data_IF_682314336957
#
_entry.id   IF_682314336957
#
_cell.length_a   1.000
_cell.length_b   1.000
_cell.length_c   1.000
_cell.angle_alpha   90.00
_cell.angle_beta   90.00
_cell.angle_gamma   90.00
#
_symmetry.space_group_name_H-M   'P 1'
#
loop_
_entity.id
_entity.type
_entity.pdbx_description
1 polymer ?
#
# COMPACT_ATOMS: atom_id res chain seq x y z
N UNK A 1 -12.85 0.37 97.39
CA UNK A 1 -12.03 -0.56 97.51
C UNK A 1 -11.76 -1.51 96.59
N UNK A 2 -10.53 -1.79 96.10
CA UNK A 2 -9.76 -2.96 95.04
C UNK A 2 -10.38 -2.49 93.38
N UNK A 3 -9.48 -1.63 92.83
CA UNK A 3 -8.24 -2.58 92.30
C UNK A 3 -8.00 -3.60 91.59
N UNK A 4 -7.81 -3.66 90.54
CA UNK A 4 -6.86 -5.06 89.45
C UNK A 4 -7.38 -6.20 88.81
N UNK A 5 -7.12 -7.10 87.92
CA UNK A 5 -6.22 -6.61 87.13
C UNK A 5 -6.48 -7.35 85.68
N UNK A 6 -5.99 -7.26 84.58
CA UNK A 6 -5.31 -7.58 83.18
C UNK A 6 -6.73 -8.94 82.98
N UNK A 7 -7.19 -9.04 81.60
CA UNK A 7 -6.45 -9.93 80.51
C UNK A 7 -6.44 -9.15 79.02
N UNK A 8 -5.28 -9.56 78.49
CA UNK A 8 -4.39 -9.37 77.08
C UNK A 8 -5.52 -10.46 76.36
N UNK A 9 -5.67 -10.21 75.28
CA UNK A 9 -5.75 -11.09 74.35
C UNK A 9 -5.36 -10.06 72.66
N UNK A 10 -4.52 -9.90 72.22
CA UNK A 10 -4.30 -10.38 70.88
C UNK A 10 -4.74 -10.63 69.97
N UNK A 11 -5.29 -9.44 68.66
CA UNK A 11 -5.66 -10.23 67.31
C UNK A 11 -5.38 -9.09 66.43
N UNK A 12 -4.29 -9.38 65.21
CA UNK A 12 -4.44 -8.92 63.93
C UNK A 12 -4.84 -7.99 63.73
N UNK A 13 -4.62 -6.85 62.99
CA UNK A 13 -4.63 -6.30 61.85
C UNK A 13 -5.47 -7.28 60.62
N UNK A 14 -5.97 -6.08 59.89
CA UNK A 14 -5.46 -5.86 58.52
C UNK A 14 -6.38 -4.18 58.30
N UNK A 15 -5.73 -3.43 58.32
CA UNK A 15 -6.16 -2.16 57.79
C UNK A 15 -6.66 -2.54 56.08
N UNK A 16 -8.46 -2.89 56.14
CA UNK A 16 -8.69 -2.45 54.83
C UNK A 16 -8.37 -0.79 54.38
N UNK A 17 -7.36 -0.58 53.69
CA UNK A 17 -7.25 0.79 52.85
C UNK A 17 -8.50 0.42 52.11
N UNK A 18 -8.94 1.79 52.07
CA UNK A 18 -10.24 2.21 50.69
C UNK A 18 -10.15 1.91 49.58
N UNK A 19 -9.43 0.69 48.66
CA UNK A 19 -9.49 0.77 47.31
C UNK A 19 -10.40 1.09 46.53
N UNK A 20 -10.11 2.44 46.37
CA UNK A 20 -10.98 3.55 45.38
C UNK A 20 -11.19 2.24 44.39
N UNK A 21 -12.28 1.22 44.23
CA UNK A 21 -12.52 0.51 42.80
C UNK A 21 -12.92 1.52 42.01
N UNK A 22 -12.13 1.90 40.95
CA UNK A 22 -12.73 2.66 39.51
C UNK A 22 -13.97 2.02 39.78
N UNK A 23 -15.16 3.31 39.20
CA UNK A 23 -16.22 2.37 38.94
C UNK A 23 -15.93 1.73 37.69
N UNK A 24 -16.71 0.17 37.62
CA UNK A 24 -16.26 -0.26 36.49
C UNK A 24 -17.34 0.34 35.54
N UNK A 25 -16.22 1.15 34.71
CA UNK A 25 -17.11 1.74 33.53
C UNK A 25 -17.75 1.39 32.53
N UNK A 26 -18.65 1.93 31.96
CA UNK A 26 -19.99 1.52 30.83
C UNK A 26 -18.97 0.70 29.85
N UNK A 27 -19.17 -0.84 29.71
CA UNK A 27 -18.29 -0.87 28.87
C UNK A 27 -18.43 0.11 27.04
N UNK A 28 -16.97 0.11 27.02
CA UNK A 28 -17.29 1.55 26.18
C UNK A 28 -17.03 0.77 24.89
N UNK A 29 -18.30 0.88 23.77
CA UNK A 29 -18.25 0.52 22.34
C UNK A 29 -17.85 0.98 21.80
N UNK A 30 -16.41 -0.16 21.88
CA UNK A 30 -15.49 0.70 20.26
C UNK A 30 -16.21 0.63 19.43
N UNK A 31 -16.00 1.54 18.06
CA UNK A 31 -16.09 0.37 16.71
C UNK A 31 -14.95 1.01 16.04
N UNK A 32 -14.95 -0.36 15.11
CA UNK A 32 -13.24 -0.17 14.50
C UNK A 32 -14.02 -0.25 12.76
N UNK A 33 -13.18 0.30 11.87
CA UNK A 33 -13.71 1.04 10.97
C UNK A 33 -12.95 0.74 10.00
N UNK A 34 -12.23 0.33 8.95
CA UNK A 34 -12.42 -0.79 8.56
C UNK A 34 -11.92 -2.13 9.61
N UNK A 35 -12.99 -3.10 9.81
CA UNK A 35 -12.34 -4.47 10.81
C UNK A 35 -10.84 -4.76 10.16
N UNK A 36 -10.65 -4.83 8.73
CA UNK A 36 -9.39 -5.64 8.27
C UNK A 36 -9.15 -4.88 6.78
N UNK A 37 -8.59 -4.80 5.86
CA UNK A 37 -8.27 -4.71 4.96
C UNK A 37 -8.21 -5.66 3.67
N UNK A 38 -8.49 -5.60 2.37
CA UNK A 38 -8.44 -6.91 1.56
C UNK A 38 -7.54 -8.20 1.40
N UNK A 39 -6.31 -7.57 2.00
CA UNK A 39 -4.86 -8.45 2.49
C UNK A 39 -4.46 -8.58 3.31
N UNK A 40 -5.39 -8.85 4.43
CA UNK A 40 -5.03 -9.13 5.68
C UNK A 40 -5.81 -10.36 6.12
N UNK A 41 -5.23 -11.02 7.13
CA UNK A 41 -5.52 -12.36 7.71
C UNK A 41 -6.97 -12.04 8.70
N UNK A 42 -7.95 -12.02 7.66
CA UNK A 42 -9.89 -12.30 8.21
C UNK A 42 -9.78 -10.42 8.83
N UNK A 43 -10.65 -10.45 9.98
CA UNK A 43 -11.11 -8.79 10.45
C UNK A 43 -10.06 -8.62 11.38
N UNK A 44 -8.61 -8.67 11.00
CA UNK A 44 -7.57 -8.59 12.20
C UNK A 44 -7.75 -7.46 13.10
N UNK A 45 -8.02 -6.21 13.04
CA UNK A 45 -8.08 -4.79 13.54
C UNK A 45 -9.53 -5.23 14.55
N UNK A 46 -10.28 -6.20 14.39
CA UNK A 46 -11.28 -6.67 15.22
C UNK A 46 -11.21 -7.84 15.67
N UNK A 47 -10.12 -8.34 15.80
CA UNK A 47 -9.63 -9.90 16.84
C UNK A 47 -9.81 -9.23 18.61
N UNK A 48 -10.47 -9.69 19.06
CA UNK A 48 -10.40 -9.62 20.68
C UNK A 48 -9.13 -8.90 21.45
N UNK A 49 -8.03 -9.97 20.94
CA UNK A 49 -6.57 -9.13 21.54
C UNK A 49 -6.18 -7.89 20.98
N UNK A 50 -6.97 -7.36 19.55
CA UNK A 50 -6.89 -5.97 19.25
C UNK A 50 -8.35 -5.21 20.20
N UNK A 51 -9.23 -5.62 20.24
CA UNK A 51 -10.21 -5.08 20.71
C UNK A 51 -10.03 -4.62 22.17
N UNK A 52 -9.41 -5.33 22.71
CA UNK A 52 -8.72 -5.02 24.24
C UNK A 52 -7.59 -4.33 24.40
N UNK A 53 -6.50 -4.11 23.51
CA UNK A 53 -5.43 -3.07 23.38
C UNK A 53 -6.24 -1.96 23.11
N UNK A 54 -7.41 -1.38 22.30
CA UNK A 54 -8.02 -0.56 22.16
C UNK A 54 -8.46 -0.11 23.63
N UNK A 55 -8.87 -0.77 24.00
CA UNK A 55 -10.14 -0.81 25.38
C UNK A 55 -8.86 -0.16 26.54
N UNK A 56 -7.54 -0.74 26.31
CA UNK A 56 -6.51 -0.43 27.32
C UNK A 56 -6.49 1.19 26.90
N UNK A 57 -6.22 1.65 25.94
CA UNK A 57 -5.97 3.02 25.34
C UNK A 57 -7.05 4.14 25.18
N UNK A 58 -8.16 4.09 26.04
CA UNK A 58 -9.43 4.68 26.01
C UNK A 58 -8.81 5.46 27.50
N UNK A 59 -9.00 6.76 26.98
CA UNK A 59 -8.83 7.81 28.16
C UNK A 59 -7.82 7.95 28.12
N UNK A 60 -6.62 7.50 27.15
CA UNK A 60 -5.11 8.27 27.29
C UNK A 60 -5.14 9.62 26.43
N UNK A 61 -3.90 10.05 26.89
CA UNK A 61 -3.95 11.73 26.29
C UNK A 61 -3.71 11.62 24.99
N UNK A 62 -4.59 12.58 23.95
CA UNK A 62 -4.35 12.64 23.15
C UNK A 62 -3.01 12.78 22.05
N UNK A 63 -2.00 12.43 21.08
CA UNK A 63 -0.96 12.48 20.50
C UNK A 63 -1.14 12.80 19.49
N UNK A 64 -2.13 12.82 18.62
CA UNK A 64 -2.64 13.13 17.07
C UNK A 64 -3.66 13.97 17.21
N UNK A 65 -3.52 14.95 15.80
CA UNK A 65 -4.73 16.06 15.45
C UNK A 65 -5.79 15.98 16.51
N UNK A 66 -5.32 16.98 17.71
CA UNK A 66 -6.42 17.04 19.12
C UNK A 66 -7.18 16.14 19.47
N UNK A 67 -7.53 15.11 18.39
CA UNK A 67 -9.01 14.12 19.15
C UNK A 67 -8.21 12.79 19.20
N UNK A 68 -7.35 12.56 18.68
CA UNK A 68 -6.68 11.19 18.17
C UNK A 68 -5.41 10.82 19.45
N UNK A 69 -5.35 9.22 19.39
CA UNK A 69 -4.12 8.47 20.37
C UNK A 69 -3.75 7.35 19.00
N UNK A 70 -2.30 7.99 18.58
CA UNK A 70 -1.78 6.73 17.61
C UNK A 70 -1.59 5.21 18.12
N UNK A 71 -1.99 4.26 18.08
CA UNK A 71 -1.98 2.89 18.66
C UNK A 71 -0.65 2.11 17.47
N UNK A 72 0.41 2.06 17.79
CA UNK A 72 1.29 0.94 17.15
C UNK A 72 1.25 -1.05 17.41
N UNK A 73 0.53 -1.21 16.57
CA UNK A 73 0.16 -3.00 17.06
C UNK A 73 1.43 -3.05 16.41
N UNK A 74 2.36 -4.53 17.01
CA UNK A 74 3.44 -5.03 16.95
C UNK A 74 3.02 -6.55 15.96
N UNK A 75 3.17 -6.61 15.02
CA UNK A 75 3.00 -7.74 13.85
C UNK A 75 4.22 -8.73 13.90
N UNK A 76 4.94 -8.56 14.42
CA UNK A 76 6.18 -9.26 14.46
C UNK A 76 7.48 -8.46 14.01
N UNK A 77 7.72 -8.11 12.82
CA UNK A 77 8.46 -8.00 12.58
C UNK A 77 7.93 -5.98 11.69
N UNK A 78 6.51 -5.82 11.53
CA UNK A 78 5.81 -4.67 11.08
C UNK A 78 5.25 -4.04 12.51
N UNK A 79 5.03 -2.55 12.89
CA UNK A 79 3.72 -1.80 13.09
C UNK A 79 2.76 -1.75 12.46
N UNK A 80 1.42 -2.47 12.47
CA UNK A 80 0.45 -1.55 11.82
C UNK A 80 -0.33 -0.74 13.06
N UNK A 81 -0.44 0.40 12.03
CA UNK A 81 -1.04 1.73 12.95
C UNK A 81 -2.22 1.93 12.96
N UNK A 82 -3.27 2.13 14.32
CA UNK A 82 -4.80 2.74 13.96
C UNK A 82 -4.48 4.02 15.08
N UNK A 83 -5.42 4.83 14.42
CA UNK A 83 -5.78 6.32 15.08
C UNK A 83 -7.11 6.06 16.03
N UNK A 84 -7.11 5.77 17.48
CA UNK A 84 -7.91 6.19 18.26
C UNK A 84 -9.00 7.32 18.45
N UNK A 85 -9.99 7.38 17.85
CA UNK A 85 -10.99 8.63 18.33
C UNK A 85 -10.68 8.72 20.18
N UNK A 86 -10.55 9.43 20.61
CA UNK A 86 -10.84 9.73 22.51
C UNK A 86 -12.35 10.33 22.00
N UNK A 87 -12.91 10.50 21.19
CA UNK A 87 -14.38 11.30 21.40
C UNK A 87 -15.48 10.68 21.45
N UNK A 88 -15.11 9.88 20.12
CA UNK A 88 -16.76 8.65 19.56
C UNK A 88 -16.13 7.42 19.67
N UNK A 89 -15.02 7.21 20.09
CA UNK A 89 -14.59 5.58 20.57
C UNK A 89 -14.18 4.80 19.55
N UNK A 90 -14.29 5.67 18.32
CA UNK A 90 -14.03 4.97 16.69
C UNK A 90 -11.89 4.96 16.77
N UNK A 91 -12.09 3.66 16.10
CA UNK A 91 -10.75 3.25 15.70
C UNK A 91 -10.67 3.14 14.36
N UNK A 92 -9.39 3.95 13.75
CA UNK A 92 -9.15 4.11 12.03
C UNK A 92 -8.18 3.45 11.90
N UNK A 93 -7.80 2.22 11.05
CA UNK A 93 -6.70 1.65 10.84
C UNK A 93 -6.27 2.45 9.95
N UNK A 94 -4.57 2.36 9.22
CA UNK A 94 -3.92 2.44 8.29
C UNK A 94 -3.85 1.78 7.46
N UNK A 95 -3.74 1.63 6.24
CA UNK A 95 -3.66 1.09 5.01
C UNK A 95 -2.24 0.42 4.93
N UNK A 96 -1.59 -0.09 6.07
CA UNK A 96 -0.13 -0.24 5.73
C UNK A 96 0.38 -0.94 7.23
N UNK A 97 1.07 -2.02 6.79
CA UNK A 97 2.24 -2.64 7.65
C UNK A 97 3.61 -1.75 7.40
N UNK A 98 4.21 -1.35 8.46
CA UNK A 98 5.43 -0.97 8.55
C UNK A 98 6.85 -1.25 8.85
N UNK A 99 7.53 -1.34 8.32
CA UNK A 99 8.76 -1.43 9.29
C UNK A 99 9.06 -1.43 10.61
N UNK A 100 9.41 -2.35 11.68
CA UNK A 100 9.58 -1.15 13.22
C UNK A 100 10.61 -0.37 13.31
N UNK A 101 11.79 -0.43 12.31
CA UNK A 101 12.82 0.86 12.62
C UNK A 101 12.24 1.61 12.09
N UNK A 102 11.06 1.99 11.30
CA UNK A 102 11.05 2.63 11.13
C UNK A 102 10.52 4.33 11.77
N UNK A 103 10.94 5.59 11.31
CA UNK A 103 10.82 6.54 12.37
C UNK A 103 9.41 7.45 12.14
N UNK A 104 8.33 7.66 13.38
CA UNK A 104 7.50 8.09 13.40
C UNK A 104 7.32 9.56 13.52
N UNK A 105 6.75 10.44 13.20
CA UNK A 105 6.59 12.32 12.51
C UNK A 105 5.09 12.73 13.25
N UNK A 106 4.75 12.68 14.37
CA UNK A 106 3.12 13.63 14.53
C UNK A 106 2.90 14.21 15.62
N UNK A 107 2.21 14.96 15.94
CA UNK A 107 1.76 15.76 17.39
C UNK A 107 0.66 16.16 17.59
N UNK A 108 -0.04 16.49 18.56
CA UNK A 108 -1.18 16.89 18.88
C UNK A 108 -1.36 17.85 18.35
N UNK A 109 -1.09 18.90 17.63
CA UNK A 109 -1.33 20.09 17.17
C UNK A 109 -0.98 20.00 15.45
N UNK A 110 -0.35 18.68 14.96
CA UNK A 110 -0.38 18.70 13.70
C UNK A 110 -1.00 17.38 13.23
N UNK A 111 -2.07 18.01 12.47
CA UNK A 111 -2.96 17.04 11.46
C UNK A 111 -2.43 15.99 10.58
N UNK A 112 -1.02 15.83 10.48
CA UNK A 112 -0.04 14.77 9.83
C UNK A 112 0.60 13.85 10.27
N UNK A 113 0.23 12.61 10.27
CA UNK A 113 1.11 11.68 10.46
C UNK A 113 2.05 11.46 9.51
N UNK A 114 3.24 11.65 9.70
CA UNK A 114 4.70 11.12 8.78
C UNK A 114 5.14 10.00 9.27
N UNK A 115 5.75 9.02 8.21
CA UNK A 115 5.95 8.06 8.74
C UNK A 115 7.77 7.77 7.80
N UNK A 116 8.95 7.25 8.15
CA UNK A 116 10.39 7.26 6.67
C UNK A 116 10.52 5.55 7.44
N UNK A 117 10.50 4.97 6.30
CA UNK A 117 11.12 3.31 6.49
C UNK A 117 10.32 2.77 5.59
N UNK A 118 10.20 1.01 5.64
CA UNK A 118 9.49 0.71 4.38
C UNK A 118 8.16 0.16 4.88
N UNK A 119 7.24 0.72 4.04
CA UNK A 119 5.94 0.10 3.96
C UNK A 119 5.30 -1.03 2.94
N UNK A 120 4.56 -1.86 3.44
CA UNK A 120 4.05 -3.08 3.11
C UNK A 120 2.37 -2.30 2.98
N UNK A 121 2.03 -2.79 1.72
CA UNK A 121 0.63 -3.09 1.57
C UNK A 121 0.13 -3.53 0.03
N UNK A 122 -0.90 -4.09 0.10
CA UNK A 122 -1.55 -4.26 -1.65
C UNK A 122 -1.36 -3.91 -2.33
N UNK A 123 -0.18 -3.75 -3.72
CA UNK A 123 0.37 -3.13 -4.44
C UNK A 123 0.62 -1.57 -4.07
N UNK A 124 0.95 -1.09 -2.95
CA UNK A 124 1.76 0.02 -2.53
C UNK A 124 2.49 -0.30 -1.56
N UNK A 125 3.22 -1.08 -1.96
CA UNK A 125 4.88 -1.39 -1.70
C UNK A 125 5.69 0.19 -1.76
N UNK A 126 6.26 0.52 -0.40
CA UNK A 126 7.30 1.67 -0.73
C UNK A 126 8.59 1.68 0.11
N UNK A 127 9.76 0.86 -0.80
CA UNK A 127 11.05 0.65 0.22
C UNK A 127 11.82 1.91 0.48
N UNK A 128 11.76 1.91 1.82
CA UNK A 128 12.85 3.28 2.55
C UNK A 128 12.45 4.68 2.14
N UNK A 129 11.26 5.22 2.47
CA UNK A 129 10.39 5.87 1.93
C UNK A 129 10.12 7.01 3.18
N UNK A 130 9.36 8.20 2.64
CA UNK A 130 8.84 8.90 3.40
C UNK A 130 7.36 9.08 3.16
N UNK A 131 6.12 8.25 3.60
CA UNK A 131 5.11 8.53 3.36
C UNK A 131 4.53 9.47 4.70
N UNK A 132 3.27 10.59 4.34
CA UNK A 132 2.44 11.13 5.14
C UNK A 132 0.78 11.22 4.90
N UNK A 133 0.39 11.06 6.03
CA UNK A 133 -0.78 10.66 5.77
C UNK A 133 -2.32 11.70 7.11
N UNK A 134 -2.99 12.39 6.26
CA UNK A 134 -3.96 12.98 7.38
C UNK A 134 -5.11 11.67 7.66
N UNK A 135 -5.98 12.34 8.65
CA UNK A 135 -7.17 11.92 8.93
C UNK A 135 -8.63 12.91 7.97
N UNK A 136 -9.01 12.59 7.23
CA UNK A 136 -10.18 13.02 6.89
C UNK A 136 -11.72 12.34 6.85
N UNK A 137 -12.78 12.38 7.43
CA UNK A 137 -14.02 11.66 7.18
C UNK A 137 -13.79 10.49 8.09
N UNK A 138 -12.94 10.24 9.26
CA UNK A 138 -12.52 9.17 9.62
C UNK A 138 -12.07 7.92 8.68
N UNK A 139 -10.76 8.35 8.07
CA UNK A 139 -9.91 7.58 7.13
C UNK A 139 -8.89 8.21 6.98
N UNK A 140 -7.41 7.48 7.22
CA UNK A 140 -6.26 7.96 6.55
C UNK A 140 -6.32 8.09 5.26
N UNK A 141 -5.99 9.50 4.74
CA UNK A 141 -5.86 10.06 3.14
C UNK A 141 -4.16 10.20 3.31
N UNK A 142 -3.85 9.02 2.31
CA UNK A 142 -1.77 9.45 1.85
C UNK A 142 -2.13 11.07 1.31
N UNK A 143 -1.09 12.01 1.60
CA UNK A 143 -1.17 13.26 1.57
C UNK A 143 0.51 13.56 0.18
N UNK A 144 1.28 13.21 0.99
CA UNK A 144 2.61 13.27 0.48
C UNK A 144 3.52 11.55 0.40
N UNK A 145 4.87 11.54 -0.46
CA UNK A 145 5.37 10.26 -0.89
C UNK A 145 6.85 10.63 -1.19
N UNK A 146 7.74 10.24 -0.49
CA UNK A 146 9.27 10.40 -1.25
C UNK A 146 9.54 8.74 -0.85
N UNK A 147 10.31 8.40 -2.53
CA UNK A 147 10.85 6.65 -2.34
C UNK A 147 11.92 6.91 -2.20
N UNK A 148 12.37 6.02 -2.41
CA UNK A 148 13.72 5.02 -3.07
C UNK A 148 15.19 5.97 -2.20
N UNK A 149 15.26 5.80 -0.75
CA UNK A 149 16.23 5.63 0.22
C UNK A 149 16.76 4.11 0.00
N UNK A 150 17.89 3.62 0.02
CA UNK A 150 18.36 2.04 -0.43
C UNK A 150 18.47 1.30 0.39
N UNK A 151 18.24 -0.32 0.16
CA UNK A 151 18.80 -0.78 -1.25
C UNK A 151 18.34 -1.89 -1.62
N UNK A 152 17.81 -2.95 -3.00
CA UNK A 152 18.73 -4.21 -3.87
C UNK A 152 17.97 -5.48 -3.04
N UNK A 153 17.97 -6.32 -3.94
CA UNK A 153 17.07 -7.82 -3.81
C UNK A 153 17.52 -8.55 -4.99
N UNK A 154 17.13 -9.95 -5.01
CA UNK A 154 17.63 -10.95 -5.65
C UNK A 154 16.71 -12.50 -5.46
N UNK A 155 15.99 -13.69 -6.09
CA UNK A 155 16.70 -13.92 -7.90
C UNK A 155 14.99 -13.94 -8.58
N UNK A 156 14.86 -14.28 -9.82
CA UNK A 156 14.00 -15.06 -10.67
C UNK A 156 15.06 -15.88 -11.15
N UNK A 157 14.95 -17.32 -11.37
CA UNK A 157 13.38 -18.01 -10.90
C UNK A 157 12.25 -17.54 -11.98
N UNK A 158 12.31 -17.31 -13.24
CA UNK A 158 11.50 -16.72 -13.91
C UNK A 158 10.33 -16.15 -13.30
N UNK A 159 9.62 -15.54 -11.82
CA UNK A 159 8.46 -15.39 -11.59
C UNK A 159 7.42 -14.66 -12.46
N UNK A 160 6.33 -15.76 -13.54
CA UNK A 160 5.53 -15.68 -13.86
C UNK A 160 4.34 -14.02 -13.68
N UNK A 161 4.98 -13.11 -14.14
CA UNK A 161 4.40 -11.93 -13.41
C UNK A 161 3.11 -12.33 -13.86
N UNK A 162 1.81 -11.94 -13.15
CA UNK A 162 0.45 -11.65 -12.95
C UNK A 162 0.16 -10.49 -13.61
N UNK A 163 0.35 -10.35 -14.80
CA UNK A 163 -0.02 -9.66 -15.68
C UNK A 163 -1.50 -9.74 -16.08
N UNK A 164 -2.25 -8.70 -15.44
CA UNK A 164 -3.95 -8.27 -16.10
C UNK A 164 -3.60 -7.81 -17.48
N UNK A 165 -5.43 -8.53 -18.01
CA UNK A 165 -5.04 -8.17 -19.64
C UNK A 165 -6.28 -7.19 -20.26
N UNK A 166 -5.79 -5.93 -20.60
CA UNK A 166 -6.59 -5.42 -21.89
C UNK A 166 -6.85 -4.36 -21.67
N UNK A 167 -6.71 -3.18 -22.41
CA UNK A 167 -7.89 -1.49 -22.07
C UNK A 167 -8.88 -1.41 -22.09
N UNK A 168 -9.69 -2.75 -22.55
CA UNK A 168 -11.19 -2.65 -22.39
C UNK A 168 -11.86 -3.25 -21.28
N UNK A 169 -10.94 -3.72 -20.55
CA UNK A 169 -11.42 -4.17 -18.91
C UNK A 169 -12.26 -3.36 -17.90
N UNK A 170 -11.88 -2.08 -17.83
CA UNK A 170 -12.59 -0.99 -16.91
C UNK A 170 -13.94 -1.03 -17.15
N UNK A 171 -14.46 -0.48 -18.45
CA UNK A 171 -15.47 -0.89 -19.10
C UNK A 171 -16.66 -1.90 -19.50
N UNK A 172 -15.79 -3.42 -19.09
CA UNK A 172 -16.45 -4.11 -18.74
C UNK A 172 -16.51 -4.72 -17.50
N UNK A 173 -15.66 -4.41 -16.58
CA UNK A 173 -16.02 -4.84 -15.04
C UNK A 173 -17.06 -3.36 -14.63
N UNK A 174 -17.74 -2.32 -14.63
CA UNK A 174 -18.18 -1.54 -14.72
C UNK A 174 -20.02 -1.88 -14.57
N UNK A 175 -19.79 -3.23 -16.00
CA UNK A 175 -21.20 -3.57 -16.36
C UNK A 175 -21.84 -4.51 -14.91
N UNK A 176 -20.89 -5.00 -14.20
CA UNK A 176 -21.04 -6.34 -13.42
C UNK A 176 -20.24 -5.91 -11.62
N UNK A 177 -19.75 -4.89 -11.65
CA UNK A 177 -18.88 -4.42 -10.22
C UNK A 177 -18.70 -2.98 -10.26
N UNK A 178 -18.46 -2.19 -8.66
CA UNK A 178 -18.38 -0.92 -8.67
C UNK A 178 -16.82 -0.42 -9.19
N UNK A 179 -17.25 0.51 -9.39
CA UNK A 179 -16.31 1.90 -9.82
C UNK A 179 -14.76 1.19 -9.31
N UNK A 180 -14.50 1.16 -8.08
CA UNK A 180 -13.57 1.40 -6.95
C UNK A 180 -12.85 0.29 -7.34
N UNK A 181 -13.85 -1.36 -7.44
CA UNK A 181 -13.10 -2.54 -7.95
C UNK A 181 -12.37 -2.51 -9.13
N UNK A 182 -13.41 -1.97 -10.67
CA UNK A 182 -12.50 -1.97 -11.40
C UNK A 182 -11.38 -0.46 -11.89
N UNK A 183 -11.38 0.56 -11.16
CA UNK A 183 -10.11 1.09 -11.01
C UNK A 183 -9.44 0.95 -10.61
N UNK A 184 -9.34 0.05 -9.35
CA UNK A 184 -8.15 -0.92 -8.56
C UNK A 184 -8.06 -2.27 -9.41
N UNK A 185 -8.71 -2.43 -10.41
CA UNK A 185 -8.18 -3.28 -11.57
C UNK A 185 -7.39 -2.83 -12.87
N UNK A 186 -7.75 -2.25 -12.85
CA UNK A 186 -7.70 -0.80 -14.06
C UNK A 186 -6.03 -0.32 -14.21
N UNK A 187 -5.90 0.08 -12.81
CA UNK A 187 -4.82 0.23 -12.05
C UNK A 187 -3.52 -0.62 -12.19
N UNK A 188 -4.22 -1.60 -12.09
CA UNK A 188 -2.77 -2.97 -12.39
C UNK A 188 -2.76 -3.04 -13.76
N UNK A 189 -3.98 -3.25 -14.93
CA UNK A 189 -3.85 -3.48 -16.16
C UNK A 189 -2.44 -2.46 -16.97
N UNK A 190 -2.89 -1.42 -16.41
CA UNK A 190 -2.00 -0.40 -16.97
C UNK A 190 -0.54 -0.12 -15.95
N UNK A 191 -0.22 -0.48 -15.33
CA UNK A 191 0.84 -0.45 -14.69
C UNK A 191 2.33 -0.65 -15.37
N UNK A 192 3.18 0.50 -14.97
CA UNK A 192 4.58 0.63 -15.76
C UNK A 192 5.30 0.26 -14.81
N UNK A 193 6.26 -0.99 -15.25
CA UNK A 193 7.46 -1.39 -14.08
C UNK A 193 8.50 -0.36 -14.98
N UNK A 194 9.11 0.32 -13.94
CA UNK A 194 10.16 0.81 -13.99
C UNK A 194 11.26 -0.42 -14.70
N UNK A 195 12.73 0.46 -15.63
CA UNK A 195 13.68 -0.97 -16.02
C UNK A 195 14.46 -1.53 -14.95
N UNK A 196 14.49 -0.30 -13.67
CA UNK A 196 15.29 -0.89 -12.55
C UNK A 196 14.30 -2.27 -11.83
N UNK A 197 12.58 -2.32 -11.38
CA UNK A 197 11.94 -3.33 -10.86
C UNK A 197 12.11 -4.16 -11.76
N UNK A 198 12.20 -4.08 -13.28
CA UNK A 198 12.16 -5.78 -14.04
C UNK A 198 13.45 -6.20 -13.65
N UNK A 199 14.91 -5.37 -13.65
CA UNK A 199 15.90 -5.86 -13.16
C UNK A 199 16.24 -6.65 -12.17
N UNK A 200 15.07 -6.68 -10.85
CA UNK A 200 14.95 -6.49 -9.62
C UNK A 200 13.96 -7.92 -9.57
N UNK A 201 13.14 -8.09 -10.26
CA UNK A 201 11.61 -8.80 -10.29
C UNK A 201 11.67 -9.76 -11.32
N UNK A 202 12.59 -9.86 -12.61
CA UNK A 202 12.76 -10.43 -13.21
C UNK A 202 14.20 -9.99 -14.19
N UNK A 203 15.16 -10.29 -14.09
CA UNK A 203 16.55 -9.93 -14.48
C UNK A 203 16.87 -11.04 -15.91
N UNK A 204 16.16 -11.77 -16.04
CA UNK A 204 16.41 -12.21 -17.06
C UNK A 204 15.37 -11.24 -18.47
N UNK A 205 14.49 -11.04 -18.09
CA UNK A 205 13.47 -10.21 -19.01
C UNK A 205 14.44 -8.96 -19.38
N UNK A 206 15.07 -8.17 -17.51
CA UNK A 206 16.36 -6.86 -18.18
C UNK A 206 17.12 -7.16 -19.04
N UNK A 207 17.54 -8.56 -18.88
CA UNK A 207 18.67 -8.89 -19.93
C UNK A 207 18.28 -8.95 -21.14
N UNK A 208 17.24 -8.89 -22.06
CA UNK A 208 16.60 -9.21 -23.22
C UNK A 208 16.61 -7.44 -23.39
N UNK A 209 15.97 -6.60 -22.50
CA UNK A 209 15.92 -5.58 -22.50
C UNK A 209 17.10 -4.47 -22.42
N UNK A 210 18.37 -4.95 -22.16
CA UNK A 210 19.44 -4.32 -21.99
C UNK A 210 20.30 -4.79 -23.10
N UNK A 211 19.62 -5.58 -24.27
CA UNK A 211 20.63 -6.01 -25.55
C UNK A 211 20.39 -4.48 -26.27
N UNK A 212 21.64 -4.29 -27.22
CA UNK A 212 21.88 -2.79 -27.71
C UNK A 212 20.95 -2.63 -28.45
N UNK A 213 19.81 -3.41 -29.55
CA UNK A 213 18.55 -2.82 -29.89
C UNK A 213 17.40 -2.58 -28.79
N UNK A 214 17.57 -2.63 -28.23
CA UNK A 214 16.73 -2.38 -26.94
C UNK A 214 16.52 -0.99 -26.12
N UNK A 215 18.22 -1.41 -25.39
CA UNK A 215 19.07 -0.49 -24.52
C UNK A 215 19.11 1.16 -25.67
N UNK A 216 19.35 0.87 -26.74
CA UNK A 216 19.32 2.25 -27.58
C UNK A 216 17.92 2.84 -27.52
N UNK A 217 17.08 2.59 -27.07
CA UNK A 217 15.54 3.28 -27.60
C UNK A 217 15.95 4.18 -26.18
N UNK A 218 16.31 3.90 -24.96
CA UNK A 218 16.37 4.55 -23.36
C UNK A 218 15.27 4.30 -23.10
N UNK A 219 14.72 3.66 -22.61
CA UNK A 219 13.42 3.67 -22.25
C UNK A 219 13.04 3.55 -20.39
N UNK A 220 12.02 4.37 -20.05
CA UNK A 220 12.06 4.90 -18.76
C UNK A 220 11.03 3.48 -17.70
N UNK A 221 10.34 3.21 -18.36
CA UNK A 221 9.41 1.86 -18.11
C UNK A 221 9.16 0.89 -18.94
N UNK A 222 8.48 -0.14 -18.40
CA UNK A 222 8.02 -0.52 -19.44
C UNK A 222 6.72 -1.75 -18.45
N UNK A 223 5.49 -1.41 -19.84
CA UNK A 223 4.21 -2.14 -19.65
C UNK A 223 4.27 -3.52 -19.71
N UNK A 224 4.08 -4.91 -19.47
CA UNK A 224 3.39 -5.78 -19.79
C UNK A 224 1.99 -6.24 -20.64
N UNK A 225 2.08 -6.85 -22.08
CA UNK A 225 1.18 -7.40 -22.80
C UNK A 225 0.67 -8.71 -22.43
N UNK A 226 -0.25 -8.98 -22.29
CA UNK A 226 -0.52 -10.64 -21.56
C UNK A 226 0.34 -11.79 -22.91
N UNK A 227 0.32 -13.11 -22.55
CA UNK A 227 0.86 -14.10 -23.84
C UNK A 227 -0.08 -14.42 -24.56
N UNK A 228 -0.10 -14.23 -25.90
CA UNK A 228 -1.08 -14.05 -26.90
C UNK A 228 -0.17 -15.38 -27.77
N UNK A 229 -1.25 -16.28 -27.60
CA UNK A 229 -0.23 -18.05 -28.11
C UNK A 229 0.89 -18.27 -27.57
N UNK A 230 2.01 -18.18 -28.72
CA UNK A 230 3.54 -18.91 -27.89
C UNK A 230 4.02 -17.05 -27.97
N UNK A 231 3.79 -16.28 -28.10
CA UNK A 231 4.20 -14.88 -28.01
C UNK A 231 3.94 -14.18 -27.54
N UNK A 232 5.10 -13.16 -27.00
CA UNK A 232 4.88 -12.71 -25.48
C UNK A 232 5.71 -10.80 -25.94
N UNK A 233 4.67 -10.03 -25.64
CA UNK A 233 5.10 -8.76 -25.68
C UNK A 233 4.95 -7.68 -24.74
N UNK A 234 5.65 -6.60 -24.53
CA UNK A 234 5.23 -5.33 -24.09
C UNK A 234 5.27 -4.00 -24.76
N UNK A 235 4.99 -2.98 -23.87
CA UNK A 235 5.22 -1.28 -24.43
C UNK A 235 6.21 -1.21 -23.48
N UNK A 236 6.79 -0.65 -24.34
CA UNK A 236 8.46 0.13 -23.69
C UNK A 236 7.74 1.82 -23.99
N UNK A 237 7.66 2.41 -22.53
CA UNK A 237 7.83 3.74 -22.62
C UNK A 237 8.87 4.62 -22.30
N UNK A 238 9.07 5.34 -22.96
CA UNK A 238 9.93 6.46 -22.58
C UNK A 238 9.40 8.20 -22.53
N UNK A 239 9.79 8.88 -22.19
CA UNK A 239 9.14 9.85 -21.33
C UNK A 239 10.13 11.12 -20.98
N UNK A 240 9.94 12.20 -22.31
CA UNK A 240 11.07 13.20 -22.49
C UNK A 240 10.00 14.59 -22.23
N UNK A 241 10.49 14.85 -20.55
CA UNK A 241 10.15 16.25 -20.26
C UNK A 241 11.23 17.48 -21.10
N UNK A 242 10.04 18.34 -21.29
CA UNK A 242 11.06 19.58 -21.76
C UNK A 242 10.40 21.00 -21.22
N UNK A 243 10.75 22.42 -21.24
CA UNK A 243 10.14 23.01 -20.71
C UNK A 243 8.88 23.48 -21.50
N UNK A 244 8.97 23.15 -22.48
CA UNK A 244 7.44 22.89 -22.75
C UNK A 244 6.13 21.88 -22.70
N UNK A 245 6.89 21.55 -21.54
CA UNK A 245 5.78 19.71 -21.59
C UNK A 245 6.24 18.49 -22.03
N UNK A 246 5.70 17.64 -21.11
CA UNK A 246 6.04 16.30 -20.98
C UNK A 246 5.38 15.62 -22.60
N UNK A 247 6.30 14.68 -23.38
CA UNK A 247 6.02 14.03 -24.66
C UNK A 247 6.20 12.69 -23.75
N UNK A 248 5.61 11.51 -24.53
CA UNK A 248 5.62 10.06 -24.20
C UNK A 248 5.63 9.34 -25.25
N UNK A 249 6.70 8.67 -25.60
CA UNK A 249 6.89 7.76 -26.45
C UNK A 249 7.30 6.14 -26.59
N UNK A 250 6.51 5.51 -27.53
CA UNK A 250 5.60 4.40 -26.83
C UNK A 250 6.18 3.15 -28.44
N UNK A 251 6.79 1.91 -27.70
CA UNK A 251 7.26 0.88 -28.42
C UNK A 251 6.86 -0.27 -28.45
N UNK A 252 6.40 -1.28 -29.28
CA UNK A 252 6.02 -2.32 -28.99
C UNK A 252 7.49 -3.22 -28.90
N UNK A 253 7.66 -3.93 -28.01
CA UNK A 253 8.23 -4.96 -28.03
C UNK A 253 8.00 -6.60 -27.44
N UNK A 254 8.13 -7.44 -28.41
CA UNK A 254 8.35 -8.45 -28.91
C UNK A 254 9.39 -9.40 -28.60
N UNK A 255 9.33 -10.07 -27.19
CA UNK A 255 10.56 -11.12 -26.78
C UNK A 255 10.25 -12.50 -27.28
N UNK A 256 9.26 -12.80 -27.40
CA UNK A 256 8.89 -14.43 -27.96
C UNK A 256 8.48 -14.52 -28.94
N UNK A 257 8.16 -15.50 -30.16
CA UNK A 257 9.82 -16.45 -30.13
C UNK A 257 10.79 -15.82 -30.37
N UNK A 258 10.94 -14.20 -30.87
CA UNK A 258 12.37 -13.47 -31.80
C UNK A 258 12.06 -11.95 -30.98
N UNK A 259 13.10 -11.58 -30.44
CA UNK A 259 13.38 -10.29 -30.27
C UNK A 259 12.74 -9.57 -31.53
N UNK A 260 11.62 -8.48 -31.21
CA UNK A 260 11.08 -7.55 -32.81
C UNK A 260 10.49 -6.19 -31.61
N UNK A 261 11.22 -4.88 -32.36
CA UNK A 261 10.44 -3.82 -32.09
C UNK A 261 9.95 -2.92 -32.68
N UNK A 262 8.61 -2.01 -32.87
CA UNK A 262 7.94 -1.89 -33.40
C UNK A 262 8.04 -0.15 -32.45
N UNK A 263 8.39 1.22 -33.36
CA UNK A 263 7.96 2.58 -33.02
C UNK A 263 6.64 2.88 -32.97
N UNK A 264 5.89 3.39 -31.84
CA UNK A 264 4.34 3.62 -31.79
C UNK A 264 3.84 4.83 -31.95
N UNK A 265 5.33 5.65 -31.89
CA UNK A 265 5.37 7.51 -31.90
C UNK A 265 4.46 7.46 -30.34
N UNK A 266 3.58 8.47 -30.77
CA UNK A 266 2.95 9.42 -29.03
C UNK A 266 1.60 8.83 -28.97
N UNK A 267 1.26 7.62 -29.32
CA UNK A 267 -0.08 7.34 -28.58
C UNK A 267 -0.52 5.54 -29.79
N UNK A 268 -0.41 4.79 -28.46
CA UNK A 268 -1.27 3.63 -29.02
C UNK A 268 -2.71 3.08 -28.44
N UNK A 269 -3.53 2.21 -28.57
CA UNK A 269 -4.59 1.61 -28.15
C UNK A 269 -4.32 0.20 -28.57
N UNK A 270 -4.86 -0.54 -27.43
CA UNK A 270 -5.04 -1.66 -27.94
C UNK A 270 -6.14 -2.65 -27.33
N UNK A 271 -7.18 -2.81 -28.35
CA UNK A 271 -8.24 -3.42 -28.23
C UNK A 271 -8.91 -4.88 -27.60
N UNK A 272 -9.76 -4.82 -27.19
CA UNK A 272 -10.18 -6.53 -26.41
C UNK A 272 -9.73 -7.89 -27.33
N UNK A 273 -9.34 -7.85 -28.46
CA UNK A 273 -9.41 -8.79 -29.49
C UNK A 273 -7.78 -8.62 -30.13
N UNK A 274 -6.97 -7.87 -29.03
CA UNK A 274 -5.49 -7.64 -29.44
C UNK A 274 -5.16 -6.83 -30.44
N UNK A 275 -5.93 -6.04 -31.37
CA UNK A 275 -5.46 -5.15 -32.36
C UNK A 275 -5.04 -4.25 -31.76
N UNK A 276 -3.82 -3.30 -32.34
CA UNK A 276 -2.72 -2.74 -31.49
C UNK A 276 -2.92 -1.84 -32.66
N UNK A 277 -3.47 -0.41 -32.72
CA UNK A 277 -3.84 0.65 -33.26
C UNK A 277 -2.62 1.72 -33.04
N UNK A 278 -1.77 2.26 -33.40
CA UNK A 278 -1.15 3.54 -32.97
C UNK A 278 -0.67 4.64 -34.79
N UNK A 279 -0.44 5.45 -33.64
CA UNK A 279 -0.29 6.49 -35.11
C UNK A 279 1.24 6.51 -34.99
N UNK A 280 1.81 5.79 -36.71
CA UNK A 280 3.10 5.87 -37.17
C UNK A 280 3.99 7.73 -37.70
N UNK A 281 5.02 7.77 -37.24
CA UNK A 281 6.17 8.62 -37.75
C UNK A 281 5.61 9.64 -39.27
N UNK A 282 4.77 9.20 -40.01
CA UNK A 282 4.18 9.96 -40.64
C UNK A 282 2.87 10.73 -40.80
N UNK A 283 2.22 10.29 -39.57
CA UNK A 283 0.79 10.68 -39.05
C UNK A 283 -0.46 9.79 -39.64
N UNK A 284 0.34 8.80 -40.06
CA UNK A 284 -1.13 7.69 -40.71
C UNK A 284 -1.00 6.53 -39.46
N UNK A 285 -2.17 6.24 -39.40
CA UNK A 285 -3.21 5.47 -38.54
C UNK A 285 -2.14 3.98 -39.20
N UNK A 286 -1.84 3.10 -38.30
CA UNK A 286 -1.10 2.00 -38.05
C UNK A 286 -2.08 0.97 -37.46
N UNK A 287 -2.14 -0.21 -37.92
CA UNK A 287 -2.74 -1.28 -36.84
C UNK A 287 -1.65 -2.35 -37.11
N UNK A 288 -1.47 -3.44 -35.61
CA UNK A 288 -0.47 -4.64 -35.36
C UNK A 288 -2.01 -5.83 -35.06
N UNK A 289 -1.80 -7.03 -35.67
CA UNK A 289 -2.47 -7.96 -34.84
C UNK A 289 -1.35 -8.25 -34.12
N UNK A 290 -1.78 -8.81 -32.62
CA UNK A 290 -0.64 -9.35 -31.67
C UNK A 290 -1.09 -10.42 -31.63
N UNK A 291 -0.34 -11.64 -32.21
CA UNK A 291 0.10 -13.06 -32.50
C UNK A 291 1.30 -13.66 -32.07
#
# INVERSE_FOLDING_TARGET
MKKQFCILVFLSLIGITGCSAKSVGKDAVLKVEPCGFDYDIGNYYCKADKLDLYKKNVGNKVDFNKNYTIIKINDGKYYRIVALNQKDLKVYPLKYQIDYKSKFDYSVNNDSLCVTGDFYAYRDDYSNSKLCFKMINGSFVKRNISENLSKINKESNLKKILIPNASSYFSKCLRSNSQSKCEKLSDLENHVYSLKDVKNRSPEIYAILSQNKINNLNLDGVKFIPEIGSSQFMIGEKYHDTDDGSTAYFYLIKIKPKIEVYNLGESYAIDSKYNLSYKGSEGNNKNIKLN
#
